data_IF_240035545985
#
_entry.id   IF_240035545985
#
_cell.length_a   1.000
_cell.length_b   1.000
_cell.length_c   1.000
_cell.angle_alpha   90.00
_cell.angle_beta   90.00
_cell.angle_gamma   90.00
#
_symmetry.space_group_name_H-M   'P 1'
#
loop_
_entity.id
_entity.type
_entity.pdbx_description
1 polymer ?
#
# COMPACT_ATOMS: atom_id res chain seq x y z
N UNK A 1 -2.47 29.02 14.06
CA UNK A 1 -2.31 27.88 13.94
C UNK A 1 -2.38 27.69 12.61
N UNK A 2 -1.82 27.24 11.60
CA UNK A 2 -1.78 26.74 10.14
C UNK A 2 -2.90 26.22 9.82
N UNK A 3 -3.72 26.21 8.98
CA UNK A 3 -4.10 24.95 8.59
C UNK A 3 -3.55 23.44 8.09
N UNK A 4 -4.37 22.22 8.59
CA UNK A 4 -3.47 21.24 7.94
C UNK A 4 -4.18 21.07 7.02
N UNK A 5 -3.34 19.88 6.02
CA UNK A 5 -3.29 19.39 4.86
C UNK A 5 -4.92 18.96 4.45
N UNK A 6 -4.96 17.74 5.42
CA UNK A 6 -6.04 17.19 5.96
C UNK A 6 -7.47 18.00 6.23
N UNK A 7 -7.51 19.42 6.39
CA UNK A 7 -8.34 20.40 6.62
C UNK A 7 -8.95 21.47 5.07
N UNK A 8 -8.16 20.97 4.19
CA UNK A 8 -8.62 21.26 2.65
C UNK A 8 -9.92 20.25 2.32
N UNK A 9 -10.71 20.79 1.60
CA UNK A 9 -11.79 20.31 0.98
C UNK A 9 -11.06 19.18 -0.49
N UNK A 10 -11.71 18.30 -0.41
CA UNK A 10 -10.99 17.07 -1.15
C UNK A 10 -11.41 17.54 -2.64
N UNK A 11 -10.39 17.72 -3.60
CA UNK A 11 -10.51 17.70 -4.61
C UNK A 11 -9.50 16.95 -5.84
N UNK A 12 -9.84 17.23 -7.00
CA UNK A 12 -8.94 15.91 -7.81
C UNK A 12 -7.24 16.27 -7.77
N UNK A 13 -6.59 16.83 -6.92
CA UNK A 13 -5.77 17.41 -6.47
C UNK A 13 -5.03 16.65 -5.15
N UNK A 14 -5.77 16.53 -4.37
CA UNK A 14 -5.34 15.89 -2.92
C UNK A 14 -6.11 15.00 -2.74
N UNK A 15 -7.30 14.49 -3.21
CA UNK A 15 -7.80 13.11 -3.10
C UNK A 15 -8.48 12.10 -4.63
N UNK A 16 -8.07 11.03 -4.52
CA UNK A 16 -8.41 9.72 -5.20
C UNK A 16 -9.19 8.63 -4.62
N UNK A 17 -10.41 8.22 -4.97
CA UNK A 17 -10.34 7.03 -4.28
C UNK A 17 -9.20 5.61 -4.41
N UNK A 18 -9.04 4.87 -3.70
CA UNK A 18 -7.69 4.30 -3.74
C UNK A 18 -8.48 2.96 -3.72
N UNK A 19 -7.93 1.58 -4.80
CA UNK A 19 -8.19 -0.10 -4.36
C UNK A 19 -7.02 -0.25 -3.39
N UNK A 20 -7.58 -1.20 -3.23
CA UNK A 20 -5.63 -1.89 -1.73
C UNK A 20 -4.76 -2.09 -2.32
N UNK A 21 -4.95 -2.71 -3.53
CA UNK A 21 -3.32 -2.15 -4.98
C UNK A 21 -2.73 -0.98 -4.89
N UNK A 22 -3.58 -0.01 -5.41
CA UNK A 22 -3.41 1.33 -5.64
C UNK A 22 -2.83 1.91 -4.17
N UNK A 23 -3.56 1.73 -3.18
CA UNK A 23 -3.53 2.12 -1.83
C UNK A 23 -1.50 1.33 -1.32
N UNK A 24 -1.59 0.32 -1.35
CA UNK A 24 -0.19 -0.39 -1.19
C UNK A 24 1.17 0.06 -2.25
N UNK A 25 0.66 0.39 -3.14
CA UNK A 25 1.70 0.70 -4.45
C UNK A 25 2.24 2.08 -4.41
N UNK A 26 1.52 3.26 -3.79
CA UNK A 26 1.74 4.66 -3.14
C UNK A 26 2.29 4.37 -2.27
N UNK A 27 1.68 3.74 -0.99
CA UNK A 27 2.02 4.36 -0.12
C UNK A 27 3.81 3.25 0.10
N UNK A 28 4.48 2.83 -0.88
CA UNK A 28 5.38 2.38 -0.87
C UNK A 28 6.61 3.16 -1.66
N UNK A 29 5.68 3.79 -2.16
CA UNK A 29 6.26 4.73 -3.42
C UNK A 29 6.52 6.32 -2.42
N UNK A 30 5.44 6.84 -1.92
CA UNK A 30 5.63 8.25 -1.16
C UNK A 30 6.01 7.89 0.35
N UNK A 31 6.42 6.62 1.08
CA UNK A 31 7.05 6.55 2.41
C UNK A 31 7.80 5.06 1.99
N UNK A 32 8.33 4.76 1.23
CA UNK A 32 8.79 3.72 1.21
C UNK A 32 9.92 2.87 2.25
N UNK A 33 10.52 3.90 3.46
CA UNK A 33 11.21 3.49 4.30
C UNK A 33 10.37 3.64 5.68
N UNK A 34 9.37 4.08 5.82
CA UNK A 34 8.39 4.29 6.82
C UNK A 34 7.41 3.02 7.30
N UNK A 35 7.68 3.02 8.48
CA UNK A 35 7.32 1.39 8.75
C UNK A 35 5.67 0.97 8.52
N UNK A 36 5.40 -0.43 7.88
CA UNK A 36 4.07 -0.10 7.28
C UNK A 36 3.51 -1.62 8.17
N UNK A 37 4.57 -2.34 9.11
CA UNK A 37 3.40 -3.29 10.01
C UNK A 37 4.63 -3.25 10.77
N UNK A 38 4.36 -3.45 12.16
CA UNK A 38 4.89 -3.94 13.75
C UNK A 38 4.38 -4.88 14.15
N UNK A 39 4.76 -6.02 14.48
CA UNK A 39 4.07 -7.21 15.29
C UNK A 39 5.63 -8.14 15.85
N UNK A 40 5.12 -7.73 17.38
CA UNK A 40 6.51 -8.17 17.97
C UNK A 40 8.19 -7.35 17.66
N UNK A 41 9.06 -8.15 17.56
CA UNK A 41 9.97 -7.50 16.98
C UNK A 41 10.13 -7.53 15.75
N UNK A 42 9.55 -8.50 14.71
CA UNK A 42 8.97 -7.90 13.52
C UNK A 42 8.50 -6.82 12.81
N UNK A 43 9.33 -5.84 12.26
CA UNK A 43 8.44 -4.83 11.56
C UNK A 43 8.74 -4.52 9.88
N UNK A 44 8.34 -4.16 9.11
CA UNK A 44 8.73 -4.18 7.73
C UNK A 44 8.52 -2.50 7.63
N UNK A 45 9.18 -2.27 6.41
CA UNK A 45 8.84 -0.93 5.94
C UNK A 45 7.40 -1.00 4.42
N UNK A 46 7.05 0.20 4.13
CA UNK A 46 6.74 -0.26 3.22
C UNK A 46 7.14 -0.20 1.72
N UNK A 47 8.35 -0.38 1.60
CA UNK A 47 9.13 -0.82 0.59
C UNK A 47 8.78 -2.53 0.51
N UNK A 48 9.41 -2.67 1.72
CA UNK A 48 9.83 -4.53 1.99
C UNK A 48 8.13 -4.96 1.89
N UNK A 49 6.94 -4.68 2.54
CA UNK A 49 5.63 -5.27 2.16
C UNK A 49 4.83 -5.06 1.06
N UNK A 50 5.54 -4.05 0.02
CA UNK A 50 5.12 -4.04 -1.86
C UNK A 50 5.99 -5.27 -2.14
N UNK A 51 6.95 -5.67 -2.07
CA UNK A 51 7.96 -6.09 -2.68
C UNK A 51 7.68 -8.04 -2.22
N UNK A 52 7.26 -8.12 -1.01
CA UNK A 52 6.60 -9.27 -0.53
C UNK A 52 5.22 -9.65 -1.10
N UNK A 53 4.46 -9.05 -1.21
CA UNK A 53 3.29 -8.57 -1.56
C UNK A 53 3.07 -9.24 -3.29
N UNK A 54 4.13 -8.36 -4.04
CA UNK A 54 4.20 -8.64 -5.60
C UNK A 54 4.81 -10.46 -5.38
N UNK A 55 5.67 -10.61 -5.08
CA UNK A 55 6.74 -12.19 -4.77
C UNK A 55 5.24 -12.97 -4.26
N UNK A 56 4.56 -13.18 -3.93
CA UNK A 56 3.54 -13.68 -2.99
C UNK A 56 2.69 -13.55 -4.59
N UNK A 57 2.19 -12.79 -4.99
CA UNK A 57 1.15 -11.78 -5.99
C UNK A 57 1.70 -13.07 -7.59
N UNK A 58 2.78 -13.18 -7.49
CA UNK A 58 3.58 -13.93 -9.06
C UNK A 58 3.90 -15.56 -8.77
N UNK A 59 4.08 -16.12 -6.99
CA UNK A 59 3.74 -17.01 -6.83
C UNK A 59 2.34 -17.64 -7.32
N UNK A 60 1.25 -16.98 -6.68
CA UNK A 60 -0.08 -17.43 -6.86
C UNK A 60 -0.65 -16.90 -8.20
N UNK A 61 -0.27 -16.62 -9.20
CA UNK A 61 -0.47 -16.89 -10.19
C UNK A 61 0.13 -17.53 -11.33
N UNK A 62 1.42 -17.86 -11.16
CA UNK A 62 1.93 -19.31 -11.21
C UNK A 62 1.25 -20.11 -11.05
N UNK A 63 0.38 -20.25 -10.11
CA UNK A 63 -0.70 -21.56 -9.54
C UNK A 63 -2.36 -21.24 -10.13
N UNK A 64 -2.33 -20.12 -10.89
CA UNK A 64 -3.36 -20.28 -11.14
C UNK A 64 -4.68 -19.70 -10.95
N UNK A 65 -3.75 -19.17 -9.65
CA UNK A 65 -4.98 -18.70 -9.19
C UNK A 65 -5.58 -17.26 -9.36
N UNK A 66 -6.76 -16.56 -9.64
CA UNK A 66 -6.84 -15.46 -10.23
C UNK A 66 -8.59 -15.10 -9.92
N UNK A 67 -9.12 -14.37 -10.73
CA UNK A 67 -10.44 -13.73 -10.15
C UNK A 67 -11.25 -14.59 -9.76
N UNK A 68 -12.23 -14.31 -8.79
CA UNK A 68 -13.22 -15.67 -8.58
C UNK A 68 -12.12 -16.90 -7.68
N UNK A 69 -11.16 -17.21 -7.76
CA UNK A 69 -10.29 -18.19 -6.72
C UNK A 69 -10.71 -17.92 -4.97
N UNK A 70 -10.41 -18.74 -4.56
CA UNK A 70 -10.96 -18.87 -2.73
C UNK A 70 -9.95 -20.01 -2.42
#
# INVERSE_FOLDING_TARGET
MARDIDDLPKNGANYTALTPLWFLERAATVHPDRKSIVHGRVSYTWRQTYERCRRLASALNRRSVGLGST
#
